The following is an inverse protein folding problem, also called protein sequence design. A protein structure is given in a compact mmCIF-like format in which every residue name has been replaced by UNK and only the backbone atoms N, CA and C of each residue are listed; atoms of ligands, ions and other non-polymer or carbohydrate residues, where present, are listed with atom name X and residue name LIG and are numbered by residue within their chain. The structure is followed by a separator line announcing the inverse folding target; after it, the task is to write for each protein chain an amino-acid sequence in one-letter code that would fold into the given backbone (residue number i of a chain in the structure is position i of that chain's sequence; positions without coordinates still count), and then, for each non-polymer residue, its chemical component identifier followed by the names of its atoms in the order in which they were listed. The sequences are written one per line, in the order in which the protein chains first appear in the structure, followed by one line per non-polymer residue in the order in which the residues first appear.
data_IF_465367750808
#
_entry.id   IF_465367750808
#
_cell.length_a   1.000
_cell.length_b   1.000
_cell.length_c   1.000
_cell.angle_alpha   90.00
_cell.angle_beta   90.00
_cell.angle_gamma   90.00
#
_symmetry.space_group_name_H-M   'P 1'
#
loop_
_entity.id
_entity.type
_entity.pdbx_description
1 polymer ?
#
# COMPACT_ATOMS: atom_id res chain seq x y z
N UNK A 1 3.48 -16.66 2.55
CA UNK A 1 3.39 -15.54 3.69
C UNK A 1 3.15 -14.32 3.69
N UNK A 2 2.17 -13.19 3.78
CA UNK A 2 2.41 -11.86 4.35
C UNK A 2 2.51 -11.67 5.43
N UNK A 3 4.24 -11.42 5.87
CA UNK A 3 4.14 -11.49 7.33
C UNK A 3 4.93 -10.45 7.98
N UNK A 4 5.25 -9.74 7.15
CA UNK A 4 6.17 -8.21 7.49
C UNK A 4 4.76 -7.13 7.18
N UNK A 5 5.10 -6.26 8.55
CA UNK A 5 4.18 -5.44 8.70
C UNK A 5 5.01 -3.88 8.52
N UNK A 6 3.97 -3.05 7.58
CA UNK A 6 4.73 -1.37 7.47
C UNK A 6 3.66 -0.76 8.43
N UNK A 7 4.65 0.10 8.82
CA UNK A 7 3.95 1.05 10.10
C UNK A 7 3.73 2.33 8.81
N UNK A 8 2.93 3.23 8.88
CA UNK A 8 2.52 4.68 8.51
C UNK A 8 1.75 5.63 9.32
N UNK A 9 2.38 6.66 9.54
CA UNK A 9 1.77 7.75 9.87
C UNK A 9 0.91 8.56 9.06
N UNK A 10 -0.29 8.97 9.16
CA UNK A 10 -1.02 9.42 8.02
C UNK A 10 -1.79 10.57 9.03
N UNK A 11 -1.67 11.74 8.34
CA UNK A 11 -3.44 12.82 8.39
C UNK A 11 -4.61 12.16 8.39
N UNK A 12 -5.41 12.66 8.77
CA UNK A 12 -7.06 11.81 8.55
C UNK A 12 -7.59 12.50 7.15
N UNK A 13 -6.90 13.24 6.46
CA UNK A 13 -6.62 13.71 5.21
C UNK A 13 -6.17 12.56 4.28
N UNK A 14 -4.66 12.45 4.30
CA UNK A 14 -4.43 11.02 3.47
C UNK A 14 -5.21 9.79 3.88
N UNK A 15 -5.82 9.67 4.83
CA UNK A 15 -6.09 8.01 5.56
C UNK A 15 -7.93 8.30 4.35
N UNK A 16 -8.55 9.32 4.32
CA UNK A 16 -9.74 9.37 3.67
C UNK A 16 -9.34 9.15 2.48
N UNK A 17 -8.47 10.04 1.26
CA UNK A 17 -7.79 9.76 -0.04
C UNK A 17 -7.21 8.39 0.14
N UNK A 18 -6.50 7.70 0.28
CA UNK A 18 -6.47 6.45 0.27
C UNK A 18 -7.69 5.14 0.53
N UNK A 19 -8.57 5.38 1.54
CA UNK A 19 -9.98 4.91 1.55
C UNK A 19 -10.70 4.93 0.32
N UNK A 20 -10.84 6.03 -0.21
CA UNK A 20 -11.45 6.58 -1.33
C UNK A 20 -11.18 6.19 -2.46
N UNK A 21 -9.77 6.23 -2.40
CA UNK A 21 -9.14 4.81 -3.62
C UNK A 21 -9.33 3.70 -3.95
N UNK A 22 -9.01 3.24 -2.83
CA UNK A 22 -9.62 1.81 -2.51
C UNK A 22 -10.66 0.95 -2.82
N UNK A 23 -11.76 1.83 -2.92
CA UNK A 23 -13.07 1.73 -2.70
C UNK A 23 -13.47 2.33 -3.84
N UNK A 24 -12.91 3.21 -4.98
CA UNK A 24 -12.95 3.26 -6.12
C UNK A 24 -12.83 2.12 -7.40
N UNK A 25 -11.14 1.32 -6.86
CA UNK A 25 -10.54 -0.15 -7.79
C UNK A 25 -11.41 -1.55 -6.70
N UNK A 26 -12.34 -1.19 -5.96
CA UNK A 26 -12.68 -2.41 -5.34
C UNK A 26 -12.07 -3.09 -3.88
N UNK A 27 -10.79 -2.73 -3.80
CA UNK A 27 -9.90 -2.95 -2.95
C UNK A 27 -10.16 -2.61 -1.60
N UNK A 28 -9.12 -3.49 -0.26
CA UNK A 28 -8.89 -2.71 0.64
C UNK A 28 -7.61 -2.15 0.50
N UNK A 29 -7.40 -0.67 1.59
CA UNK A 29 -5.93 -0.39 1.64
C UNK A 29 -4.71 -0.51 1.43
N UNK A 30 -4.76 -1.99 2.56
CA UNK A 30 -3.66 -2.76 2.30
C UNK A 30 -3.59 -3.33 0.73
N UNK A 31 -4.47 -3.42 0.08
CA UNK A 31 -4.33 -4.33 -1.38
C UNK A 31 -3.47 -3.32 -2.06
N UNK A 32 -4.18 -1.94 -1.92
CA UNK A 32 -4.34 -0.69 -2.61
C UNK A 32 -2.56 -0.11 -2.56
N UNK A 33 -2.03 -0.29 -1.38
CA UNK A 33 -0.58 0.10 -0.98
C UNK A 33 0.01 -1.49 -1.67
N UNK A 34 -0.13 -2.19 -1.45
CA UNK A 34 0.68 -3.27 -2.21
C UNK A 34 0.89 -3.24 -4.01
N UNK A 35 -0.17 -2.87 -4.30
CA UNK A 35 -0.30 -2.65 -5.91
C UNK A 35 0.31 -1.59 -6.38
N UNK A 36 0.48 -1.05 -5.46
CA UNK A 36 1.40 0.75 -5.63
C UNK A 36 2.90 -0.21 -5.70
N UNK A 37 3.19 -0.86 -4.79
CA UNK A 37 4.28 -1.29 -4.01
C UNK A 37 4.85 -2.56 -5.60
N UNK A 38 4.02 -3.66 -6.18
CA UNK A 38 3.77 -4.26 -6.95
C UNK A 38 4.65 -3.49 -8.33
N UNK A 39 4.57 -2.41 -8.59
CA UNK A 39 5.06 -1.52 -9.58
C UNK A 39 6.54 -1.14 -9.76
N UNK A 40 6.92 -1.53 -8.49
CA UNK A 40 8.31 -1.26 -8.14
C UNK A 40 9.38 -2.16 -8.77
N UNK A 41 10.16 -2.15 -9.48
CA UNK A 41 11.14 -2.91 -10.30
C UNK A 41 11.62 -4.28 -9.05
N UNK A 42 12.02 -5.17 -9.15
CA UNK A 42 12.18 -6.51 -8.60
C UNK A 42 13.27 -5.87 -7.12
N UNK A 43 13.48 -5.94 -6.35
CA UNK A 43 14.65 -5.66 -5.74
C UNK A 43 15.67 -6.42 -5.69
N UNK A 44 16.99 -5.39 -6.06
CA UNK A 44 18.33 -6.22 -5.91
C UNK A 44 18.89 -7.07 -4.76
N UNK A 45 18.92 -8.36 -4.57
CA UNK A 45 19.73 -8.57 -3.99
C UNK A 45 21.26 -8.01 -3.26
N UNK A 46 20.42 -7.23 -2.15
CA UNK A 46 21.47 -6.74 -1.43
C UNK A 46 23.02 -7.42 -1.55
N UNK A 47 24.28 -6.82 -2.00
CA UNK A 47 25.32 -7.60 -1.92
C UNK A 47 26.00 -7.47 -0.60
#
# INVERSE_FOLDING_TARGET
MKDKNLMIRLTDFEKRQLRQEADRRGMTNSELIRSLIARFPDPKESV
#
